data_IF_141544312231
#
_entry.id   IF_141544312231
#
_cell.length_a   1.000
_cell.length_b   1.000
_cell.length_c   1.000
_cell.angle_alpha   90.00
_cell.angle_beta   90.00
_cell.angle_gamma   90.00
#
_symmetry.space_group_name_H-M   'P 1'
#
loop_
_entity.id
_entity.type
_entity.pdbx_description
1 polymer ?
#
# COMPACT_ATOMS: atom_id res chain seq x y z
N UNK A 1 5.43 -12.63 -7.03
CA UNK A 1 5.21 -12.07 -5.82
C UNK A 1 4.14 -10.22 -5.66
N UNK A 2 4.34 -9.61 -6.44
CA UNK A 2 4.14 -8.23 -6.52
C UNK A 2 2.67 -8.27 -6.46
N UNK A 3 1.92 -8.99 -7.67
CA UNK A 3 0.46 -9.58 -7.04
C UNK A 3 -0.45 -9.74 -6.22
N UNK A 4 0.67 -11.10 -5.44
CA UNK A 4 -0.01 -11.46 -4.24
C UNK A 4 0.11 -10.77 -3.27
N UNK A 5 0.66 -9.64 -3.19
CA UNK A 5 1.41 -8.71 -2.15
C UNK A 5 0.42 -7.89 -1.86
N UNK A 6 0.10 -7.22 -3.26
CA UNK A 6 -1.41 -6.53 -3.51
C UNK A 6 -2.41 -7.25 -3.00
N UNK A 7 -3.23 -7.98 -3.70
CA UNK A 7 -3.95 -8.67 -2.94
C UNK A 7 -4.10 -8.61 -1.58
N UNK A 8 -3.10 -8.96 -1.01
CA UNK A 8 -3.17 -9.22 0.64
C UNK A 8 -2.95 -7.81 0.89
N UNK A 9 -2.42 -7.04 0.94
CA UNK A 9 -2.35 -5.26 1.54
C UNK A 9 -4.38 -5.15 1.35
N UNK A 10 -4.47 -4.94 -0.25
CA UNK A 10 -6.06 -5.15 0.12
C UNK A 10 -7.08 -5.68 0.88
N UNK A 11 -6.99 -6.68 1.30
CA UNK A 11 -7.48 -7.66 1.94
C UNK A 11 -7.22 -6.78 4.06
N UNK A 12 -5.76 -6.85 3.84
CA UNK A 12 -5.58 -6.33 5.40
C UNK A 12 -6.43 -4.92 5.64
N UNK A 13 -5.96 -4.05 4.16
CA UNK A 13 -6.63 -2.42 4.12
C UNK A 13 -8.11 -2.45 4.70
N UNK A 14 -9.31 -3.31 4.07
CA UNK A 14 -10.52 -3.63 4.07
C UNK A 14 -10.91 -4.32 5.58
N UNK A 15 -10.04 -4.95 6.35
CA UNK A 15 -9.88 -6.15 7.24
C UNK A 15 -9.95 -4.39 8.37
N UNK A 16 -8.83 -3.29 8.28
CA UNK A 16 -8.34 -2.24 9.31
C UNK A 16 -9.59 -1.72 8.94
N UNK A 17 -10.24 -1.10 7.91
CA UNK A 17 -11.54 -0.34 7.80
C UNK A 17 -12.98 -1.04 8.72
N UNK A 18 -13.02 -2.08 8.00
CA UNK A 18 -14.08 -2.87 8.50
C UNK A 18 -14.10 -3.00 10.34
N UNK A 19 -12.94 -3.08 10.98
CA UNK A 19 -12.84 -2.76 12.37
C UNK A 19 -12.99 -1.45 12.82
N UNK A 20 -12.06 -0.33 11.96
CA UNK A 20 -12.76 0.76 12.28
C UNK A 20 -13.94 1.62 11.85
N UNK A 21 -14.55 0.69 11.07
CA UNK A 21 -16.26 1.14 10.31
C UNK A 21 -17.07 0.51 11.99
N UNK A 22 -16.38 -0.93 12.21
CA UNK A 22 -17.61 -1.21 13.17
C UNK A 22 -17.24 -0.74 14.82
N UNK A 23 -16.25 0.20 14.65
CA UNK A 23 -16.03 1.07 16.19
C UNK A 23 -16.41 2.38 15.96
N UNK A 24 -16.47 2.98 15.39
CA UNK A 24 -17.25 4.12 15.06
C UNK A 24 -18.54 4.26 14.43
N UNK A 25 -19.41 4.20 15.70
CA UNK A 25 -21.06 4.74 15.55
C UNK A 25 -20.93 6.24 15.22
N UNK A 26 -21.90 6.46 14.39
CA UNK A 26 -22.00 7.69 14.09
C UNK A 26 -22.59 9.03 15.46
N UNK A 27 -22.99 8.38 16.00
CA UNK A 27 -23.12 8.89 17.55
C UNK A 27 -22.02 8.83 18.72
N UNK A 28 -21.41 8.55 18.09
CA UNK A 28 -19.82 8.53 19.02
C UNK A 28 -18.83 9.14 19.13
N UNK A 29 -18.57 9.83 19.88
CA UNK A 29 -17.08 10.45 19.94
C UNK A 29 -16.55 10.19 20.85
N UNK A 30 -15.25 9.79 20.17
CA UNK A 30 -13.97 9.63 21.85
C UNK A 30 -13.92 10.59 22.32
N UNK A 31 -13.57 10.80 23.82
CA UNK A 31 -13.65 12.22 24.56
C UNK A 31 -13.20 11.51 26.38
N UNK A 32 -11.97 12.51 26.38
CA UNK A 32 -10.90 12.51 27.39
C UNK A 32 -11.39 13.44 28.72
N UNK A 33 -11.64 12.80 29.68
CA UNK A 33 -12.31 13.27 31.17
C UNK A 33 -11.42 13.40 31.99
N UNK A 34 -11.36 14.55 32.66
CA UNK A 34 -10.05 14.67 33.84
C UNK A 34 -10.33 14.40 34.82
N UNK A 35 -11.49 12.70 34.91
CA UNK A 35 -11.41 11.46 35.94
C UNK A 35 -10.12 10.83 35.86
N UNK A 36 -9.69 10.03 36.51
CA UNK A 36 -8.44 8.96 36.61
C UNK A 36 -9.06 8.15 35.16
N UNK A 37 -8.30 8.22 34.35
CA UNK A 37 -8.80 7.88 32.83
C UNK A 37 -10.16 6.84 32.52
N UNK A 38 -11.03 7.73 32.64
CA UNK A 38 -12.42 6.82 31.62
C UNK A 38 -12.17 6.98 30.32
N UNK A 39 -12.11 5.77 29.15
CA UNK A 39 -12.32 6.15 27.93
C UNK A 39 -14.38 5.90 28.04
N UNK A 40 -15.23 6.71 27.61
CA UNK A 40 -16.62 5.90 27.23
C UNK A 40 -16.92 6.71 25.83
N UNK A 41 -17.66 5.30 26.08
CA UNK A 41 -18.43 4.75 24.69
C UNK A 41 -19.90 5.87 24.76
N UNK A 42 -20.48 6.89 24.40
CA UNK A 42 -21.37 8.17 24.59
C UNK A 42 -22.58 7.51 24.44
N UNK A 43 -22.93 6.64 23.41
CA UNK A 43 -24.60 5.28 23.18
C UNK A 43 -24.39 4.02 24.12
N UNK A 44 -23.17 3.69 25.02
CA UNK A 44 -23.63 2.78 25.91
C UNK A 44 -24.02 3.01 27.29
N UNK A 45 -23.28 4.20 27.70
CA UNK A 45 -23.10 5.18 28.91
C UNK A 45 -22.28 3.83 29.65
N UNK A 46 -21.27 3.21 29.06
CA UNK A 46 -20.52 2.34 29.88
C UNK A 46 -18.98 2.46 29.27
N UNK A 47 -18.46 2.42 30.34
CA UNK A 47 -16.73 2.28 30.45
C UNK A 47 -16.21 1.22 29.12
N UNK A 48 -15.90 1.63 28.60
CA UNK A 48 -15.11 0.87 26.77
C UNK A 48 -13.70 0.61 27.79
N UNK A 49 -12.95 1.46 28.19
CA UNK A 49 -11.51 0.95 29.08
C UNK A 49 -11.32 1.97 30.34
N UNK A 50 -11.26 1.66 31.00
CA UNK A 50 -9.87 2.39 32.39
C UNK A 50 -9.00 2.30 32.49
N UNK A 51 -8.41 3.23 32.44
CA UNK A 51 -7.04 3.74 31.84
C UNK A 51 -6.08 5.01 33.00
N UNK A 52 -5.63 3.66 34.00
CA UNK A 52 -5.44 4.08 35.51
C UNK A 52 -4.47 5.29 35.12
N UNK A 53 -3.88 5.32 34.02
CA UNK A 53 -2.17 6.08 33.45
C UNK A 53 -2.78 6.79 32.32
N UNK A 54 -1.89 8.33 32.89
CA UNK A 54 -2.11 9.22 31.63
C UNK A 54 -1.32 8.48 30.42
N UNK A 55 -0.37 8.03 30.20
CA UNK A 55 0.38 7.62 29.03
C UNK A 55 -0.57 6.72 28.19
N UNK A 56 -1.13 5.40 29.23
CA UNK A 56 -1.76 4.65 28.18
C UNK A 56 -3.29 5.33 27.51
N UNK A 57 -4.00 6.42 28.07
CA UNK A 57 -4.65 7.62 27.60
C UNK A 57 -4.06 8.06 25.85
N UNK A 58 -3.29 8.58 26.21
CA UNK A 58 -2.56 9.14 24.90
C UNK A 58 -2.57 8.59 24.14
N UNK A 59 -1.93 6.82 24.39
CA UNK A 59 -1.97 5.92 23.27
C UNK A 59 -3.09 5.56 22.62
N UNK A 60 -4.22 4.99 23.58
CA UNK A 60 -5.35 5.02 23.19
C UNK A 60 -5.99 5.90 22.31
N UNK A 61 -6.33 7.23 22.29
CA UNK A 61 -6.59 8.47 21.58
C UNK A 61 -6.07 8.29 20.74
N UNK A 62 -4.51 8.02 20.25
CA UNK A 62 -3.99 7.72 18.67
C UNK A 62 -4.68 6.28 17.75
N UNK A 63 -5.45 5.66 18.47
CA UNK A 63 -6.12 4.66 17.66
C UNK A 63 -7.38 5.06 17.77
N UNK A 64 -8.37 5.93 17.58
CA UNK A 64 -9.31 6.87 17.06
C UNK A 64 -9.76 6.27 16.09
N UNK A 65 -10.72 5.60 15.84
CA UNK A 65 -11.27 4.69 14.56
C UNK A 65 -11.15 6.24 13.43
N UNK A 66 -11.61 7.66 13.68
CA UNK A 66 -11.93 8.36 12.71
C UNK A 66 -10.13 8.41 12.16
N UNK A 67 -9.22 8.01 12.71
CA UNK A 67 -7.67 8.17 12.38
C UNK A 67 -7.23 7.14 11.56
N UNK A 68 -7.41 6.28 12.10
CA UNK A 68 -7.40 4.61 11.56
C UNK A 68 -8.38 4.59 10.02
N UNK A 69 -9.03 5.21 9.85
CA UNK A 69 -9.72 5.37 8.63
C UNK A 69 -9.41 6.36 8.00
N UNK A 70 -8.63 7.68 8.33
CA UNK A 70 -7.54 8.54 7.43
C UNK A 70 -6.38 7.94 7.46
N UNK A 71 -5.73 6.66 8.25
CA UNK A 71 -4.82 6.53 7.83
C UNK A 71 -5.15 5.03 6.43
N UNK A 72 -5.92 4.30 6.32
CA UNK A 72 -6.04 3.15 5.42
C UNK A 72 -6.58 3.93 4.04
N UNK A 73 -7.67 5.17 4.14
CA UNK A 73 -7.49 6.13 2.84
C UNK A 73 -6.29 5.93 2.39
N UNK A 74 -5.15 6.86 3.04
CA UNK A 74 -3.64 7.43 2.50
C UNK A 74 -3.08 6.17 2.25
N UNK A 75 -3.34 4.94 3.01
CA UNK A 75 -2.51 3.63 2.11
C UNK A 75 -3.35 3.05 0.97
N UNK A 76 -4.34 3.38 0.43
CA UNK A 76 -4.95 3.33 -0.35
C UNK A 76 -4.47 3.84 -1.80
N UNK A 77 -4.71 5.17 -1.34
CA UNK A 77 -4.27 6.31 -2.27
C UNK A 77 -2.91 5.87 -2.39
N UNK A 78 -1.46 5.86 -1.80
CA UNK A 78 -0.33 4.98 -1.56
C UNK A 78 -0.48 4.17 -2.96
N UNK A 79 -1.12 2.69 -2.48
CA UNK A 79 -1.62 1.47 -3.21
C UNK A 79 -1.74 1.91 -4.73
N UNK A 80 -2.67 2.73 -5.30
CA UNK A 80 -3.20 2.87 -6.38
C UNK A 80 -2.27 4.08 -7.23
N UNK A 81 -1.63 5.08 -6.28
CA UNK A 81 -0.40 5.59 -6.98
C UNK A 81 0.88 5.01 -7.41
N UNK A 82 1.26 3.69 -6.50
CA UNK A 82 2.57 3.23 -7.42
C UNK A 82 1.81 1.94 -8.39
N UNK A 83 0.70 1.64 -7.80
CA UNK A 83 -0.08 0.84 -9.31
C UNK A 83 0.12 1.51 -10.81
N UNK A 84 -0.22 2.68 -10.67
CA UNK A 84 -0.44 3.92 -11.64
C UNK A 84 0.70 4.62 -12.33
N UNK A 85 1.82 3.91 -11.15
CA UNK A 85 3.33 4.21 -12.08
C UNK A 85 3.28 3.46 -12.91
N UNK A 86 3.85 4.10 -14.39
CA UNK A 86 4.22 3.99 -15.41
C UNK A 86 5.44 3.43 -16.05
N UNK A 87 6.39 2.52 -16.73
CA UNK A 87 7.49 2.84 -17.13
C UNK A 87 7.60 4.07 -18.04
N UNK A 88 9.03 4.42 -18.17
CA UNK A 88 9.66 5.35 -18.98
C UNK A 88 9.48 5.15 -20.44
N UNK A 89 8.82 6.28 -21.06
CA UNK A 89 8.81 5.85 -22.69
C UNK A 89 9.81 7.39 -23.06
N UNK A 90 10.03 7.33 -24.43
CA UNK A 90 10.83 7.83 -24.97
C UNK A 90 10.18 7.82 -27.03
N UNK A 91 10.52 9.06 -27.13
CA UNK A 91 10.23 9.03 -28.79
C UNK A 91 11.57 7.99 -29.54
N UNK A 92 12.38 7.65 -28.51
CA UNK A 92 13.58 6.64 -28.80
C UNK A 92 13.31 5.43 -28.30
N UNK A 93 13.17 4.10 -29.40
CA UNK A 93 13.08 2.78 -28.40
C UNK A 93 14.05 2.19 -28.06
N UNK A 94 14.96 3.04 -28.46
CA UNK A 94 16.46 2.32 -27.23
C UNK A 94 16.59 3.46 -25.87
N UNK A 95 16.05 3.97 -25.84
CA UNK A 95 15.77 5.03 -24.17
C UNK A 95 14.66 4.93 -23.53
N UNK A 96 13.51 4.06 -24.45
CA UNK A 96 12.45 3.54 -23.75
C UNK A 96 12.70 2.32 -22.58
N UNK A 97 11.93 2.31 -22.07
CA UNK A 97 11.81 0.61 -21.02
C UNK A 97 11.53 0.03 -21.23
N UNK A 98 12.88 -1.46 -21.32
CA UNK A 98 12.37 -2.85 -21.86
C UNK A 98 11.18 -3.39 -21.58
N UNK A 99 10.43 -3.05 -20.27
CA UNK A 99 9.54 -3.42 -19.63
C UNK A 99 8.07 -2.38 -19.92
N UNK A 100 8.13 -1.41 -20.93
CA UNK A 100 6.71 -0.57 -21.76
C UNK A 100 6.18 -1.25 -22.37
N UNK A 101 5.37 -1.26 -22.28
CA UNK A 101 3.55 -1.60 -22.91
C UNK A 101 3.01 -0.49 -23.44
N UNK A 102 2.06 -1.11 -23.97
CA UNK A 102 0.58 -0.02 -24.30
C UNK A 102 -0.04 0.70 -22.89
N UNK A 103 -0.09 0.27 -22.04
CA UNK A 103 -0.76 0.93 -20.77
C UNK A 103 -0.04 2.08 -20.87
N UNK A 104 1.60 1.68 -21.05
CA UNK A 104 2.61 3.25 -20.34
C UNK A 104 1.91 4.14 -21.40
N UNK A 105 1.86 4.09 -22.18
CA UNK A 105 1.25 5.63 -23.78
C UNK A 105 2.01 4.85 -25.16
N UNK A 106 2.46 3.72 -25.19
CA UNK A 106 3.67 3.35 -26.34
C UNK A 106 2.22 3.06 -27.38
N UNK A 107 2.56 3.68 -28.64
CA UNK A 107 2.03 3.84 -30.14
C UNK A 107 2.44 2.33 -30.46
N UNK A 108 1.76 1.69 -31.19
CA UNK A 108 2.24 0.54 -32.22
C UNK A 108 2.99 -0.05 -32.94
N UNK A 109 3.97 1.67 -33.53
CA UNK A 109 4.66 1.44 -34.16
C UNK A 109 6.15 1.09 -33.58
N UNK A 110 5.77 2.08 -32.35
CA UNK A 110 7.16 2.30 -30.95
C UNK A 110 7.15 1.12 -30.74
N UNK A 111 6.04 0.32 -29.63
CA UNK A 111 5.98 -0.86 -29.33
C UNK A 111 6.48 -2.14 -30.26
N UNK A 112 6.35 -2.01 -31.34
CA UNK A 112 6.37 -3.05 -32.14
C UNK A 112 8.09 -3.30 -32.51
N UNK A 113 8.53 -2.04 -32.64
CA UNK A 113 9.96 -1.49 -32.59
C UNK A 113 11.38 -2.25 -30.68
N UNK A 114 10.50 -1.55 -30.03
CA UNK A 114 10.53 -2.15 -28.94
C UNK A 114 10.74 -3.73 -28.58
N UNK A 115 9.79 -4.35 -29.05
CA UNK A 115 9.63 -5.72 -28.94
C UNK A 115 10.39 -6.42 -29.68
N UNK A 116 11.08 -5.89 -30.93
CA UNK A 116 12.19 -6.84 -31.95
C UNK A 116 13.63 -5.95 -31.44
N UNK A 117 13.80 -4.81 -30.93
CA UNK A 117 14.83 -4.66 -29.87
C UNK A 117 15.01 -5.37 -28.68
N UNK A 118 14.11 -5.87 -27.97
CA UNK A 118 14.05 -6.93 -26.84
C UNK A 118 14.04 -8.56 -27.32
N UNK A 119 13.93 -8.84 -28.42
CA UNK A 119 14.15 -10.07 -29.12
C UNK A 119 15.71 -9.82 -29.66
N UNK A 120 16.10 -8.99 -30.37
CA UNK A 120 17.49 -8.82 -30.21
C UNK A 120 18.41 -9.18 -29.02
N UNK A 121 17.87 -8.39 -28.11
CA UNK A 121 18.91 -8.63 -26.82
C UNK A 121 18.55 -9.97 -26.31
N UNK A 122 17.48 -10.45 -25.97
CA UNK A 122 17.14 -11.91 -25.82
C UNK A 122 17.96 -12.82 -26.53
N UNK A 123 18.78 -12.95 -27.70
CA UNK A 123 19.30 -13.54 -28.67
C UNK A 123 20.70 -13.11 -28.31
N UNK A 124 20.98 -12.37 -27.99
CA UNK A 124 22.40 -11.93 -27.62
C UNK A 124 22.84 -12.12 -26.37
N UNK A 125 22.18 -11.48 -25.04
CA UNK A 125 22.79 -11.38 -24.20
C UNK A 125 22.38 -13.04 -23.20
N UNK A 126 21.05 -13.68 -23.85
CA UNK A 126 20.60 -14.82 -23.41
C UNK A 126 19.67 -15.06 -22.07
N UNK A 127 19.14 -13.51 -21.58
CA UNK A 127 18.45 -13.33 -20.69
C UNK A 127 17.42 -12.04 -21.00
N UNK A 128 16.02 -12.01 -20.22
CA UNK A 128 14.75 -11.51 -20.54
C UNK A 128 14.88 -9.81 -20.23
N UNK A 129 15.50 -8.82 -21.08
CA UNK A 129 15.44 -7.70 -20.42
C UNK A 129 14.60 -6.64 -19.09
N UNK A 130 15.47 -6.50 -18.16
CA UNK A 130 14.68 -5.86 -17.00
C UNK A 130 13.92 -4.38 -17.38
N UNK A 131 13.51 -3.73 -16.90
CA UNK A 131 13.80 -2.27 -16.11
C UNK A 131 15.02 -2.24 -16.19
N UNK A 132 15.34 -1.16 -16.84
CA UNK A 132 16.84 -0.53 -16.52
C UNK A 132 16.85 0.40 -15.11
N UNK A 133 18.51 0.85 -14.93
CA UNK A 133 18.25 1.48 -13.19
C UNK A 133 17.51 3.06 -13.53
N UNK A 134 17.54 3.56 -14.89
CA UNK A 134 17.05 4.83 -14.97
C UNK A 134 15.57 4.94 -14.87
N UNK A 135 14.98 3.69 -15.67
CA UNK A 135 13.63 3.30 -15.40
C UNK A 135 12.95 3.63 -13.72
N UNK A 136 13.73 2.63 -13.02
CA UNK A 136 13.79 2.44 -11.95
C UNK A 136 12.43 1.98 -11.25
N UNK A 137 11.07 1.73 -12.13
CA UNK A 137 9.93 1.90 -11.89
C UNK A 137 9.60 0.21 -10.94
N UNK A 138 9.28 -0.65 -11.54
CA UNK A 138 9.62 -2.30 -10.44
C UNK A 138 10.13 -2.39 -9.33
N UNK A 139 11.53 -1.95 -9.42
CA UNK A 139 11.94 -1.57 -8.15
C UNK A 139 11.24 -0.58 -6.71
N UNK A 140 11.30 0.46 -7.56
CA UNK A 140 10.08 1.54 -6.34
C UNK A 140 8.94 0.92 -5.89
N UNK A 141 8.34 0.46 -7.12
CA UNK A 141 6.91 -0.25 -6.85
C UNK A 141 6.83 -1.67 -5.54
N UNK A 142 7.95 -2.51 -6.06
CA UNK A 142 8.16 -3.51 -5.50
C UNK A 142 8.41 -2.85 -3.41
N UNK A 143 9.22 -2.00 -3.77
CA UNK A 143 9.89 -1.22 -2.37
C UNK A 143 8.57 -0.52 -1.11
N UNK A 144 7.53 0.14 -1.95
CA UNK A 144 6.86 0.67 -1.68
C UNK A 144 5.82 -0.11 -1.44
N UNK A 145 5.16 -1.11 -1.72
CA UNK A 145 4.76 -2.41 -1.63
C UNK A 145 5.60 -2.73 -0.22
N UNK A 146 6.32 -3.61 0.04
CA UNK A 146 7.66 -3.81 1.04
C UNK A 146 6.77 -3.06 2.44
N UNK A 147 6.82 -1.56 2.42
CA UNK A 147 6.82 -1.08 3.22
C UNK A 147 5.49 -0.43 3.64
N UNK A 148 4.53 -0.61 2.69
CA UNK A 148 3.21 -0.79 3.11
C UNK A 148 2.77 -2.23 3.99
N UNK A 149 3.46 -3.46 4.00
CA UNK A 149 3.10 -4.75 4.67
C UNK A 149 3.98 -4.74 5.73
N UNK A 150 4.81 -3.82 6.27
CA UNK A 150 5.68 -3.87 7.46
C UNK A 150 4.46 -3.34 8.35
N UNK A 151 3.59 -3.10 8.43
CA UNK A 151 2.42 -3.37 10.04
C UNK A 151 1.99 -4.52 9.70
N UNK A 152 2.01 -5.34 8.84
CA UNK A 152 1.52 -6.66 8.84
C UNK A 152 2.02 -8.03 8.91
N UNK A 153 3.48 -7.68 9.10
CA UNK A 153 4.51 -8.50 9.04
C UNK A 153 4.48 -9.81 9.87
N UNK A 154 3.75 -9.43 11.24
CA UNK A 154 3.49 -10.69 12.03
C UNK A 154 1.80 -11.25 11.85
N UNK A 155 1.26 -10.71 10.88
CA UNK A 155 -0.24 -11.46 10.51
C UNK A 155 0.18 -12.76 10.05
N UNK A 156 -1.04 -13.65 10.71
CA UNK A 156 -0.84 -15.10 10.07
C UNK A 156 -0.65 -15.81 8.77
N UNK A 157 -1.65 -14.46 7.76
CA UNK A 157 -1.69 -14.88 6.33
C UNK A 157 -1.09 -14.10 5.47
N UNK A 158 0.30 -13.58 6.22
CA UNK A 158 1.78 -13.23 5.86
C UNK A 158 3.03 -14.11 5.47
N UNK A 159 2.68 -14.81 4.09
CA UNK A 159 3.44 -15.71 3.85
C UNK A 159 4.98 -15.52 3.86
N UNK A 160 6.03 -16.45 4.47
CA UNK A 160 7.32 -16.13 4.66
C UNK A 160 7.73 -15.37 2.85
N UNK A 161 7.05 -16.37 1.83
CA UNK A 161 7.47 -15.98 0.43
C UNK A 161 7.15 -14.15 -0.09
N UNK A 162 6.38 -13.77 1.20
CA UNK A 162 6.09 -11.84 0.92
C UNK A 162 7.12 -11.29 1.69
N UNK A 163 7.82 -11.52 1.78
CA UNK A 163 8.94 -11.17 3.22
C UNK A 163 9.97 -10.33 2.22
N UNK A 164 10.63 -9.11 2.44
CA UNK A 164 11.65 -8.72 1.62
C UNK A 164 13.22 -8.95 1.74
#
# INVERSE_FOLDING_TARGET
>A
MTAALVAFLKARLEDDEWVARGSGQPSLSWQNFDMDGELRDDANAGTVAMVPREETRAHFARQDPAHTLREVDAKHQLLDAVLADRHHVSADQYETCPRATAADGLDETTLAALDALNAERRHEDGVEPECWESCGRDARVRRTLELLALPYIDHPGYEEALRP
#
